data_IF_785566983476
#
_entry.id   IF_785566983476
#
_cell.length_a   1.000
_cell.length_b   1.000
_cell.length_c   1.000
_cell.angle_alpha   90.00
_cell.angle_beta   90.00
_cell.angle_gamma   90.00
#
_symmetry.space_group_name_H-M   'P 1'
#
loop_
_entity.id
_entity.type
_entity.pdbx_description
1 polymer ?
#
# COMPACT_ATOMS: atom_id res chain seq x y z
N UNK A 1 31.33 39.55 60.69
CA UNK A 1 29.63 39.36 60.07
C UNK A 1 29.92 39.44 58.51
N UNK A 2 29.43 38.70 58.10
CA UNK A 2 28.30 36.87 58.35
C UNK A 2 27.31 36.82 57.37
N UNK A 3 27.62 36.11 56.30
CA UNK A 3 27.10 35.26 55.10
C UNK A 3 25.69 36.47 54.42
N UNK A 4 25.91 35.81 52.95
CA UNK A 4 25.65 34.41 52.40
C UNK A 4 26.07 34.88 50.78
N UNK A 5 27.15 34.01 50.73
CA UNK A 5 27.49 33.90 48.77
C UNK A 5 27.24 32.65 49.33
N UNK A 6 25.93 32.02 49.46
CA UNK A 6 25.72 30.32 48.77
C UNK A 6 25.00 30.76 47.85
N UNK A 7 26.17 30.91 46.45
CA UNK A 7 25.70 30.56 45.01
C UNK A 7 25.66 28.84 45.08
N UNK A 8 24.94 28.48 45.68
CA UNK A 8 25.10 26.87 45.72
C UNK A 8 25.96 26.35 43.61
N UNK A 9 27.08 25.81 44.36
CA UNK A 9 27.32 25.40 43.25
C UNK A 9 26.43 24.16 42.17
N UNK A 10 25.50 24.29 41.40
CA UNK A 10 24.41 23.62 41.31
C UNK A 10 25.14 22.61 40.97
N UNK A 11 25.20 21.33 40.93
CA UNK A 11 25.72 20.00 40.24
C UNK A 11 25.17 20.20 38.99
N UNK A 12 26.19 20.80 38.08
CA UNK A 12 26.14 20.26 36.35
C UNK A 12 26.11 19.35 35.65
N UNK A 13 26.68 18.47 36.05
CA UNK A 13 26.54 16.86 35.56
C UNK A 13 25.10 15.89 35.73
N UNK A 14 24.69 16.29 37.12
CA UNK A 14 23.32 16.31 37.09
C UNK A 14 22.16 16.60 35.57
N UNK A 15 22.28 17.58 35.99
CA UNK A 15 21.47 19.04 34.77
C UNK A 15 21.73 18.36 33.68
N UNK A 16 23.44 17.90 33.13
CA UNK A 16 23.15 17.37 31.91
C UNK A 16 22.79 15.87 31.49
N UNK A 17 22.60 15.72 32.56
CA UNK A 17 21.86 14.06 32.39
C UNK A 17 20.51 14.15 32.46
N UNK A 18 20.26 14.84 33.29
CA UNK A 18 18.54 14.87 33.03
C UNK A 18 17.89 15.80 31.53
N UNK A 19 18.52 16.58 31.19
CA UNK A 19 18.35 17.43 29.69
C UNK A 19 18.72 16.01 28.97
N UNK A 20 19.99 15.23 28.64
CA UNK A 20 20.31 14.26 27.82
C UNK A 20 18.98 13.19 27.95
N UNK A 21 18.52 12.91 28.94
CA UNK A 21 17.35 12.16 29.47
C UNK A 21 15.90 12.60 29.10
N UNK A 22 15.97 14.05 28.78
CA UNK A 22 14.60 14.89 28.18
C UNK A 22 14.86 15.00 27.17
N UNK A 23 15.67 14.99 26.11
CA UNK A 23 16.47 15.17 24.82
C UNK A 23 15.71 13.90 24.01
N UNK A 24 16.38 12.49 25.18
CA UNK A 24 16.12 11.31 24.57
C UNK A 24 14.70 10.63 24.66
N UNK A 25 13.74 10.85 25.48
CA UNK A 25 12.91 10.92 25.81
C UNK A 25 11.65 11.44 24.61
N UNK A 26 11.65 13.16 24.39
CA UNK A 26 11.25 13.62 23.12
C UNK A 26 11.49 13.12 22.00
N UNK A 27 13.09 12.31 21.93
CA UNK A 27 13.19 11.81 20.28
C UNK A 27 12.67 10.58 20.24
N UNK A 28 12.17 9.83 21.25
CA UNK A 28 11.40 8.57 21.53
C UNK A 28 10.04 8.98 20.90
N UNK A 29 9.15 9.71 21.52
CA UNK A 29 8.34 9.89 21.21
C UNK A 29 8.17 10.59 19.90
N UNK A 30 8.92 11.47 19.35
CA UNK A 30 8.87 11.61 17.68
C UNK A 30 8.79 9.89 17.43
N UNK A 31 9.52 9.46 17.23
CA UNK A 31 10.03 8.60 16.32
C UNK A 31 8.73 7.21 16.53
N UNK A 32 8.35 7.54 17.81
CA UNK A 32 7.32 6.37 18.15
C UNK A 32 5.90 6.37 17.29
N UNK A 33 6.12 8.17 16.84
CA UNK A 33 4.75 8.77 16.28
C UNK A 33 4.97 8.70 14.82
N UNK A 34 6.25 8.93 14.30
CA UNK A 34 5.66 9.24 13.27
C UNK A 34 6.65 8.13 12.44
N UNK A 35 6.78 6.98 12.94
CA UNK A 35 7.27 5.47 12.23
C UNK A 35 5.86 4.91 11.44
N UNK A 36 4.35 4.51 12.37
CA UNK A 36 3.49 4.13 12.53
C UNK A 36 2.98 5.11 11.33
N UNK A 37 2.66 6.03 11.04
CA UNK A 37 2.21 7.44 10.17
C UNK A 37 3.15 6.83 8.97
N UNK A 38 4.16 6.93 9.07
CA UNK A 38 5.02 6.24 7.27
C UNK A 38 4.55 5.18 7.37
N UNK A 39 4.66 4.32 8.49
CA UNK A 39 4.01 2.18 7.69
C UNK A 39 3.10 2.55 6.79
N UNK A 40 1.56 3.51 7.47
CA UNK A 40 0.57 3.56 7.31
C UNK A 40 0.93 4.54 5.64
N UNK A 41 1.15 5.21 5.72
CA UNK A 41 1.07 5.66 4.71
C UNK A 41 2.07 4.78 3.01
N UNK A 42 3.05 4.20 3.54
CA UNK A 42 3.23 2.65 2.74
C UNK A 42 2.12 1.97 2.54
N UNK A 43 1.62 1.64 3.41
CA UNK A 43 0.53 0.62 3.16
C UNK A 43 -0.36 1.26 2.21
N UNK A 44 -0.75 2.26 2.66
CA UNK A 44 -2.27 3.21 1.02
C UNK A 44 -1.38 2.85 -0.29
N UNK A 45 -0.08 3.75 -0.42
CA UNK A 45 0.65 3.20 -1.61
C UNK A 45 0.76 2.18 -2.02
N UNK A 46 0.99 0.68 -1.31
CA UNK A 46 0.92 -0.24 -1.78
C UNK A 46 -0.56 -0.83 -2.29
N UNK A 47 -1.18 -0.34 -1.74
CA UNK A 47 -2.97 -0.82 -1.83
C UNK A 47 -3.04 0.03 -3.43
N UNK A 48 -2.73 1.29 -3.26
CA UNK A 48 -2.97 2.02 -4.54
C UNK A 48 -2.65 1.53 -6.57
N UNK A 49 -1.32 1.02 -5.62
CA UNK A 49 -0.58 0.50 -6.43
C UNK A 49 -0.91 -1.25 -7.05
N UNK A 50 -1.76 -1.63 -6.24
CA UNK A 50 -2.50 -3.29 -6.40
C UNK A 50 -3.53 -2.67 -7.59
N UNK A 51 -4.24 -1.65 -6.53
CA UNK A 51 -5.84 -1.42 -7.37
C UNK A 51 -5.16 -1.25 -9.12
N UNK A 52 -4.25 -0.41 -8.90
CA UNK A 52 -3.72 0.20 -10.87
C UNK A 52 -3.08 -0.63 -11.38
N UNK A 53 -3.10 -1.79 -11.09
CA UNK A 53 -2.27 -3.06 -11.79
C UNK A 53 -3.13 -3.79 -11.89
N UNK A 54 -4.34 -3.96 -11.29
CA UNK A 54 -5.28 -4.80 -11.37
C UNK A 54 -6.62 -4.25 -12.19
N UNK A 55 -6.68 -3.05 -12.61
CA UNK A 55 -7.44 -2.14 -13.38
C UNK A 55 -6.42 -2.19 -14.98
N UNK A 56 -5.43 -2.68 -14.78
CA UNK A 56 -4.37 -2.32 -16.30
C UNK A 56 -4.51 -3.99 -16.53
N UNK A 57 -4.24 -4.66 -15.92
CA UNK A 57 -4.26 -6.19 -16.04
C UNK A 57 -6.16 -6.10 -16.69
N UNK A 58 -6.81 -6.01 -16.18
CA UNK A 58 -8.32 -6.27 -16.92
C UNK A 58 -8.81 -5.12 -18.21
N UNK A 59 -7.71 -4.06 -18.44
CA UNK A 59 -7.71 -3.62 -19.48
C UNK A 59 -7.30 -4.19 -20.43
N UNK A 60 -5.86 -4.72 -20.35
CA UNK A 60 -5.16 -5.27 -21.56
C UNK A 60 -5.89 -6.71 -21.88
N UNK A 61 -6.31 -7.71 -20.96
CA UNK A 61 -7.36 -8.64 -21.11
C UNK A 61 -8.77 -8.32 -21.76
N UNK A 62 -8.88 -7.62 -21.28
CA UNK A 62 -10.56 -7.06 -22.27
C UNK A 62 -10.29 -6.65 -23.67
N UNK A 63 -9.39 -5.91 -23.90
CA UNK A 63 -8.97 -5.50 -25.29
C UNK A 63 -8.12 -6.56 -26.54
N UNK A 64 -7.95 -7.89 -25.56
CA UNK A 64 -7.10 -9.39 -26.14
C UNK A 64 -8.57 -9.72 -26.62
N UNK A 65 -9.84 -9.86 -25.38
CA UNK A 65 -10.97 -10.75 -25.81
C UNK A 65 -11.79 -9.92 -26.93
N UNK A 66 -12.26 -8.29 -26.84
CA UNK A 66 -12.24 -7.46 -27.96
C UNK A 66 -11.69 -7.83 -29.27
N UNK A 67 -10.52 -8.40 -29.88
CA UNK A 67 -9.71 -8.53 -30.75
C UNK A 67 -9.68 -10.01 -31.17
N UNK A 68 -10.38 -10.76 -30.48
CA UNK A 68 -10.78 -12.01 -30.75
C UNK A 68 -9.35 -13.18 -29.73
N UNK A 69 -9.15 -12.71 -29.24
CA UNK A 69 -7.43 -13.10 -29.07
C UNK A 69 -7.62 -14.04 -27.70
N UNK A 70 -6.86 -15.22 -27.57
CA UNK A 70 -6.89 -15.54 -26.41
C UNK A 70 -6.16 -14.55 -24.93
N UNK A 71 -7.03 -14.97 -23.78
CA UNK A 71 -7.06 -13.89 -22.72
C UNK A 71 -5.63 -14.97 -22.06
N UNK A 72 -4.90 -14.14 -21.59
CA UNK A 72 -3.55 -15.17 -21.17
C UNK A 72 -4.12 -15.54 -19.39
N UNK A 73 -3.87 -16.88 -19.07
CA UNK A 73 -4.21 -17.44 -17.76
C UNK A 73 -3.46 -16.80 -16.27
N UNK A 74 -2.14 -16.69 -16.43
CA UNK A 74 -1.50 -15.68 -15.65
C UNK A 74 -0.70 -14.21 -16.01
N UNK A 75 -0.57 -13.77 -14.97
CA UNK A 75 0.23 -12.35 -15.56
C UNK A 75 1.10 -12.17 -13.89
N UNK A 76 2.40 -11.86 -13.99
CA UNK A 76 3.24 -11.27 -12.80
C UNK A 76 3.24 -10.19 -13.11
N UNK A 77 3.17 -9.07 -12.01
CA UNK A 77 3.82 -7.78 -12.32
C UNK A 77 3.87 -7.76 -10.57
N UNK A 78 5.16 -6.60 -10.63
CA UNK A 78 5.56 -6.37 -8.88
C UNK A 78 5.76 -7.57 -8.09
N UNK A 79 6.06 -8.57 -8.83
CA UNK A 79 6.19 -9.60 -7.78
C UNK A 79 4.78 -10.45 -6.88
N UNK A 80 3.93 -10.76 -7.93
CA UNK A 80 2.21 -10.92 -7.34
C UNK A 80 2.56 -11.30 -8.43
N UNK A 81 1.98 -12.79 -8.25
CA UNK A 81 0.99 -13.67 -9.54
C UNK A 81 -0.18 -13.39 -9.55
N UNK A 82 -1.43 -12.53 -10.61
CA UNK A 82 -2.00 -12.73 -10.68
C UNK A 82 -3.02 -13.82 -11.71
N UNK A 83 -3.69 -14.68 -11.09
CA UNK A 83 -4.92 -15.71 -12.21
C UNK A 83 -6.02 -15.37 -12.42
N UNK A 84 -5.66 -16.00 -14.17
CA UNK A 84 -6.95 -14.80 -15.09
C UNK A 84 -7.63 -15.94 -15.71
N UNK A 85 -9.37 -16.14 -15.04
CA UNK A 85 -9.95 -17.21 -15.39
C UNK A 85 -11.08 -16.32 -16.21
N UNK A 86 -11.04 -16.90 -17.77
CA UNK A 86 -12.27 -16.62 -18.30
C UNK A 86 -13.60 -17.00 -17.82
N UNK A 87 -14.22 -15.92 -17.78
CA UNK A 87 -15.83 -16.78 -17.79
C UNK A 87 -16.54 -16.38 -19.04
N UNK A 88 -16.89 -17.30 -19.51
CA UNK A 88 -17.89 -17.49 -20.20
C UNK A 88 -19.59 -18.35 -19.97
N UNK A 89 -20.68 -17.15 -20.00
CA UNK A 89 -21.89 -17.80 -19.43
C UNK A 89 -22.71 -17.09 -20.23
N UNK A 90 -23.63 -17.90 -20.97
CA UNK A 90 -24.51 -17.38 -21.79
C UNK A 90 -24.37 -16.84 -23.23
N UNK A 91 -24.55 -15.50 -22.67
CA UNK A 91 -24.04 -14.34 -23.84
C UNK A 91 -23.20 -13.11 -23.23
N UNK A 92 -22.36 -13.68 -21.97
CA UNK A 92 -21.55 -12.41 -21.39
C UNK A 92 -20.07 -12.79 -21.36
N UNK A 93 -19.32 -12.83 -21.78
CA UNK A 93 -17.64 -12.74 -21.63
C UNK A 93 -17.42 -12.29 -20.36
N UNK A 94 -16.54 -12.81 -19.15
CA UNK A 94 -16.20 -11.92 -18.02
C UNK A 94 -14.59 -12.18 -17.95
N UNK A 95 -13.90 -11.19 -17.07
CA UNK A 95 -12.71 -12.18 -16.31
C UNK A 95 -12.64 -12.53 -14.96
N UNK A 96 -12.14 -12.78 -14.38
CA UNK A 96 -11.52 -13.10 -13.03
C UNK A 96 -10.75 -13.05 -12.94
N UNK A 97 -9.88 -11.84 -12.24
CA UNK A 97 -8.94 -12.08 -11.05
C UNK A 97 -8.83 -12.37 -10.03
N UNK A 98 -8.05 -13.40 -9.43
CA UNK A 98 -7.69 -14.22 -7.82
C UNK A 98 -6.10 -13.66 -7.89
N UNK A 99 -6.28 -12.71 -6.62
CA UNK A 99 -5.04 -12.68 -6.03
C UNK A 99 -4.70 -13.00 -4.57
N UNK A 100 -4.52 -14.22 -4.55
CA UNK A 100 -4.60 -14.65 -3.38
C UNK A 100 -5.77 -15.09 -2.49
N UNK A 101 -6.37 -14.32 -1.49
CA UNK A 101 -7.62 -14.51 -0.70
C UNK A 101 -8.36 -13.42 -1.32
N UNK A 102 -7.96 -12.50 -2.27
CA UNK A 102 -9.25 -11.33 -3.18
C UNK A 102 -9.41 -12.15 -4.37
N UNK A 103 -11.23 -12.32 -5.00
CA UNK A 103 -11.30 -12.80 -5.57
C UNK A 103 -12.29 -11.41 -6.37
N UNK A 104 -12.07 -10.59 -7.53
CA UNK A 104 -12.48 -9.98 -8.06
C UNK A 104 -13.10 -10.60 -9.31
N UNK A 105 -14.29 -10.50 -9.80
CA UNK A 105 -14.85 -10.60 -10.69
C UNK A 105 -15.57 -9.59 -11.84
N UNK A 106 -14.97 -9.61 -13.22
CA UNK A 106 -15.56 -8.13 -13.80
C UNK A 106 -16.59 -9.03 -14.90
N UNK A 107 -17.30 -8.82 -15.32
CA UNK A 107 -18.07 -9.32 -16.09
C UNK A 107 -18.04 -8.26 -16.87
N UNK A 108 -17.59 -8.55 -18.26
CA UNK A 108 -18.09 -7.84 -20.03
C UNK A 108 -19.12 -8.09 -20.40
N UNK A 109 -19.68 -7.01 -20.54
CA UNK A 109 -21.45 -7.33 -21.27
C UNK A 109 -20.85 -7.63 -23.00
N UNK A 110 -20.54 -8.48 -23.56
CA UNK A 110 -20.59 -8.67 -24.66
C UNK A 110 -21.56 -7.96 -25.35
N UNK A 111 -21.16 -6.50 -25.92
CA UNK A 111 -22.00 -6.04 -26.95
C UNK A 111 -21.54 -6.70 -28.44
N UNK A 112 -22.16 -7.17 -28.96
CA UNK A 112 -22.32 -8.00 -29.81
C UNK A 112 -21.91 -6.41 -31.02
N UNK A 113 -20.75 -6.53 -31.87
CA UNK A 113 -20.75 -5.95 -32.68
C UNK A 113 -21.97 -6.05 -34.27
N UNK A 114 -22.68 -5.81 -34.90
CA UNK A 114 -23.90 -6.15 -35.87
C UNK A 114 -22.48 -7.10 -36.77
N UNK A 115 -22.54 -7.67 -37.12
CA UNK A 115 -22.06 -8.09 -38.60
C UNK A 115 -22.44 -7.68 -39.66
N UNK A 116 -22.01 -7.08 -40.76
CA UNK A 116 -22.80 -6.55 -41.79
C UNK A 116 -23.68 -7.24 -42.69
#
# INVERSE_FOLDING_TARGET
>A
MGAIIGIKKLNQKGYLLLESLLSFFILTVCISLYLPLVAGLLLTVKEEKKAVDRARICYEQSQKISLGQSVDDSWQTGGVTYQIHSIEKEHKKGIQINDGDQQLVIEILSSKVPEP
#
